data_IF_089447365387
#
_entry.id   IF_089447365387
#
_cell.length_a   1.000
_cell.length_b   1.000
_cell.length_c   1.000
_cell.angle_alpha   90.00
_cell.angle_beta   90.00
_cell.angle_gamma   90.00
#
_symmetry.space_group_name_H-M   'P 1'
#
loop_
_entity.id
_entity.type
_entity.pdbx_description
1 polymer ?
#
# COMPACT_ATOMS: atom_id res chain seq x y z
N UNK A 1 -31.71 32.85 22.63
CA UNK A 1 -31.83 31.60 23.31
C UNK A 1 -30.60 30.90 22.35
N UNK A 2 -29.77 30.96 23.53
CA UNK A 2 -28.50 29.74 23.45
C UNK A 2 -28.52 28.61 22.83
N UNK A 3 -27.74 28.42 22.01
CA UNK A 3 -27.81 27.23 21.73
C UNK A 3 -27.32 25.81 22.45
N UNK A 4 -27.79 25.14 22.45
CA UNK A 4 -27.26 23.67 23.50
C UNK A 4 -25.83 23.34 23.03
N UNK A 5 -25.26 22.98 23.86
CA UNK A 5 -23.60 22.34 23.80
C UNK A 5 -23.84 21.02 23.11
N UNK A 6 -23.06 21.13 21.76
CA UNK A 6 -22.85 19.75 21.43
C UNK A 6 -23.07 18.49 22.17
N UNK A 7 -23.52 17.60 22.06
CA UNK A 7 -23.74 16.38 22.41
C UNK A 7 -22.08 15.54 22.39
N UNK A 8 -21.39 15.29 23.30
CA UNK A 8 -20.33 14.23 23.25
C UNK A 8 -20.71 13.22 22.34
N UNK A 9 -19.53 12.55 21.60
CA UNK A 9 -19.42 11.99 20.75
C UNK A 9 -19.59 10.66 21.53
N UNK A 10 -20.03 9.76 21.56
CA UNK A 10 -19.86 8.45 22.02
C UNK A 10 -18.96 7.84 21.05
N UNK A 11 -17.70 7.35 22.08
CA UNK A 11 -16.52 6.78 21.20
C UNK A 11 -17.38 5.15 21.49
N UNK A 12 -17.15 4.57 20.08
CA UNK A 12 -17.43 3.03 19.99
C UNK A 12 -16.86 2.27 20.84
N UNK A 13 -18.06 1.41 21.65
CA UNK A 13 -17.62 0.48 22.58
C UNK A 13 -16.61 -1.05 21.93
N UNK A 14 -15.94 -0.63 23.17
CA UNK A 14 -15.41 -2.12 22.55
C UNK A 14 -16.28 -3.71 22.75
N UNK A 15 -15.50 -4.21 21.54
CA UNK A 15 -16.39 -5.16 21.49
C UNK A 15 -16.32 -6.28 22.37
N UNK A 16 -17.05 -7.25 23.43
CA UNK A 16 -17.04 -7.64 24.28
C UNK A 16 -16.06 -8.77 23.77
N UNK A 17 -14.95 -9.54 24.31
CA UNK A 17 -14.18 -10.65 24.47
C UNK A 17 -12.78 -10.04 23.93
N UNK A 18 -12.20 -9.74 24.62
CA UNK A 18 -11.16 -9.52 24.93
C UNK A 18 -9.69 -10.66 24.50
N UNK A 19 -9.36 -10.68 23.34
CA UNK A 19 -8.33 -11.44 22.77
C UNK A 19 -7.27 -9.93 23.16
N UNK A 20 -6.32 -10.11 23.60
CA UNK A 20 -4.87 -9.65 23.82
C UNK A 20 -4.41 -9.95 22.67
N UNK A 21 -3.90 -8.73 21.75
CA UNK A 21 -3.67 -8.55 20.31
C UNK A 21 -1.98 -8.73 20.64
N UNK A 22 -1.42 -10.36 20.41
CA UNK A 22 0.13 -10.64 20.44
C UNK A 22 0.53 -10.09 19.27
N UNK A 23 1.38 -9.19 19.30
CA UNK A 23 2.24 -8.22 18.03
C UNK A 23 2.25 -9.74 17.08
N UNK A 24 1.57 -10.02 16.16
CA UNK A 24 1.57 -10.41 14.92
C UNK A 24 2.34 -10.23 14.13
N UNK A 25 3.71 -10.74 13.87
CA UNK A 25 4.50 -9.93 12.71
C UNK A 25 3.92 -9.48 11.63
N UNK A 26 3.01 -10.06 10.73
CA UNK A 26 2.03 -9.89 10.21
C UNK A 26 0.79 -8.62 9.91
N UNK A 27 0.85 -7.56 11.01
CA UNK A 27 0.18 -6.58 11.24
C UNK A 27 -0.14 -5.36 10.13
N UNK A 28 -1.19 -6.14 9.52
CA UNK A 28 -1.79 -5.35 7.98
C UNK A 28 -2.73 -6.43 7.00
N UNK A 29 -2.37 -7.88 7.51
CA UNK A 29 -3.14 -9.12 6.94
C UNK A 29 -4.56 -8.43 6.41
N UNK A 30 -5.40 -7.88 5.02
CA UNK A 30 -6.36 -8.07 4.91
C UNK A 30 -6.96 -9.69 4.14
N UNK A 31 -7.88 -10.01 4.62
CA UNK A 31 -8.58 -11.41 3.53
C UNK A 31 -9.60 -10.63 3.23
N UNK A 32 -9.81 -10.43 1.98
CA UNK A 32 -10.88 -10.37 0.77
C UNK A 32 -11.50 -11.32 0.39
N UNK A 33 -12.67 -11.24 -0.27
CA UNK A 33 -13.73 -12.57 -0.17
C UNK A 33 -13.11 -13.49 -1.71
N UNK A 34 -12.61 -14.30 -1.37
CA UNK A 34 -11.90 -15.37 -2.85
C UNK A 34 -10.94 -14.94 -2.72
N UNK A 35 -9.21 -14.35 -2.11
CA UNK A 35 -8.20 -14.75 -2.09
C UNK A 35 -7.72 -13.79 -1.05
N UNK A 36 -6.24 -14.18 -0.38
CA UNK A 36 -5.91 -13.80 0.78
C UNK A 36 -4.53 -12.51 0.27
N UNK A 37 -5.55 -11.63 0.01
CA UNK A 37 -4.81 -10.26 -0.09
C UNK A 37 -3.29 -9.83 0.88
N UNK A 38 -2.78 -10.43 0.77
CA UNK A 38 -1.54 -10.13 1.61
C UNK A 38 -0.76 -8.72 1.43
N UNK A 39 -0.85 -7.79 1.78
CA UNK A 39 0.05 -6.33 1.85
C UNK A 39 1.36 -6.74 2.08
N UNK A 40 2.34 -6.95 1.81
CA UNK A 40 3.60 -7.08 2.60
C UNK A 40 4.81 -6.04 1.88
N UNK A 41 4.95 -5.26 3.03
CA UNK A 41 6.15 -4.94 3.10
C UNK A 41 7.38 -5.29 2.79
N UNK A 42 7.58 -5.67 1.34
CA UNK A 42 8.71 -5.86 0.69
C UNK A 42 10.11 -6.63 0.66
N UNK A 43 9.95 -6.87 1.93
CA UNK A 43 11.18 -7.97 2.52
C UNK A 43 10.82 -9.86 1.93
N UNK A 44 11.93 -10.13 1.15
CA UNK A 44 11.61 -11.31 0.40
C UNK A 44 11.64 -12.40 1.28
N UNK A 45 12.35 -12.63 2.58
CA UNK A 45 12.08 -13.54 3.45
C UNK A 45 10.64 -13.44 4.19
N UNK A 46 9.96 -12.39 4.31
CA UNK A 46 8.57 -12.16 4.90
C UNK A 46 8.01 -13.17 3.82
N UNK A 47 8.20 -12.89 2.53
CA UNK A 47 7.57 -13.72 1.17
C UNK A 47 7.18 -14.97 1.65
N UNK A 48 8.70 -15.65 1.09
CA UNK A 48 8.87 -16.95 1.93
C UNK A 48 7.94 -17.49 2.81
N UNK A 49 7.92 -16.80 3.66
CA UNK A 49 7.49 -17.58 5.37
C UNK A 49 5.43 -17.47 5.09
N UNK A 50 5.55 -16.25 4.30
CA UNK A 50 3.89 -16.02 3.95
C UNK A 50 3.50 -16.90 2.88
N UNK A 51 4.32 -17.75 1.62
CA UNK A 51 4.33 -18.48 0.73
C UNK A 51 4.29 -20.11 1.06
N UNK A 52 5.20 -20.66 1.96
CA UNK A 52 4.63 -21.78 2.66
C UNK A 52 3.68 -21.81 3.64
N UNK A 53 3.49 -20.48 4.23
CA UNK A 53 2.06 -20.53 5.52
C UNK A 53 0.41 -21.05 4.43
N UNK A 54 0.48 -20.22 3.33
CA UNK A 54 -0.71 -20.05 2.66
C UNK A 54 -0.26 -20.87 1.52
N UNK A 55 0.59 -21.84 0.59
CA UNK A 55 0.72 -22.19 -0.30
C UNK A 55 0.58 -21.21 -1.77
N UNK A 56 1.38 -21.94 -2.69
CA UNK A 56 1.07 -21.08 -4.02
C UNK A 56 0.13 -20.64 -4.26
N UNK A 57 0.05 -19.00 -5.29
CA UNK A 57 -1.26 -18.59 -5.54
C UNK A 57 -2.32 -18.07 -4.83
N UNK A 58 -1.98 -18.58 -4.06
CA UNK A 58 -2.71 -17.27 -2.59
C UNK A 58 -2.53 -15.90 -2.71
N UNK A 59 -0.76 -15.30 -2.41
CA UNK A 59 -0.71 -13.95 -2.13
C UNK A 59 -1.22 -13.32 -3.58
N UNK A 60 -1.36 -12.36 -2.66
CA UNK A 60 -1.45 -10.94 -4.07
C UNK A 60 -0.61 -10.08 -3.08
N UNK A 61 0.47 -9.43 -3.61
CA UNK A 61 0.95 -7.99 -3.08
C UNK A 61 0.87 -6.76 -3.26
N UNK A 62 1.63 -6.25 -3.01
CA UNK A 62 1.20 -4.34 -3.13
C UNK A 62 3.43 -4.51 -3.43
N UNK A 63 3.63 -4.16 -5.52
CA UNK A 63 4.60 -3.99 -5.38
C UNK A 63 5.39 -2.51 -5.00
N UNK A 64 6.68 -2.33 -3.95
CA UNK A 64 6.88 -1.25 -3.69
C UNK A 64 8.12 -1.10 -3.94
N UNK A 65 9.03 0.08 -4.19
CA UNK A 65 10.83 0.32 -4.80
C UNK A 65 11.39 -0.49 -3.58
N UNK A 66 12.62 -1.00 -4.19
CA UNK A 66 13.34 -1.88 -3.26
C UNK A 66 12.70 -3.61 -2.84
N UNK A 67 11.50 -4.10 -3.57
CA UNK A 67 11.01 -5.36 -3.34
C UNK A 67 11.56 -5.98 -4.57
N UNK A 68 11.65 -7.65 -4.11
CA UNK A 68 12.20 -8.55 -5.18
C UNK A 68 11.63 -8.20 -6.28
N UNK A 69 12.28 -8.37 -7.84
CA UNK A 69 12.16 -8.78 -9.23
C UNK A 69 10.25 -8.94 -9.15
N UNK A 70 9.13 -9.25 -10.11
CA UNK A 70 7.82 -9.58 -10.46
C UNK A 70 7.99 -10.96 -10.82
N UNK A 71 9.41 -11.45 -11.44
CA UNK A 71 9.87 -12.77 -11.36
C UNK A 71 10.05 -13.81 -10.82
N UNK A 72 11.12 -13.18 -10.01
CA UNK A 72 11.67 -13.90 -8.35
C UNK A 72 10.04 -13.83 -7.21
N UNK A 73 9.38 -13.16 -7.22
CA UNK A 73 7.98 -13.20 -6.74
C UNK A 73 7.02 -14.13 -7.78
N UNK A 74 7.02 -14.71 -8.55
CA UNK A 74 7.01 -15.57 -9.31
C UNK A 74 6.93 -17.13 -8.81
N UNK A 75 8.42 -17.24 -9.02
CA UNK A 75 9.04 -18.39 -8.54
C UNK A 75 8.48 -18.30 -6.70
N UNK A 76 8.40 -17.99 -5.88
CA UNK A 76 8.01 -17.24 -4.81
C UNK A 76 6.79 -18.27 -4.36
N UNK A 77 5.66 -18.43 -5.72
CA UNK A 77 4.42 -18.20 -5.52
C UNK A 77 3.51 -17.33 -5.09
N UNK A 78 4.00 -16.41 -6.01
CA UNK A 78 2.68 -14.94 -5.36
C UNK A 78 2.06 -14.92 -6.78
N UNK A 79 0.32 -14.82 -6.65
CA UNK A 79 -0.42 -14.48 -7.53
C UNK A 79 -0.46 -13.51 -8.41
N UNK A 80 -0.50 -12.71 -7.53
CA UNK A 80 -0.25 -11.11 -8.34
C UNK A 80 0.35 -10.04 -7.39
N UNK A 81 0.82 -9.36 -8.32
CA UNK A 81 1.49 -7.58 -7.78
C UNK A 81 0.80 -6.50 -8.35
N UNK A 82 0.33 -5.96 -7.72
CA UNK A 82 -0.66 -4.95 -7.62
C UNK A 82 0.71 -3.30 -7.27
N UNK A 83 0.86 -2.17 -7.77
CA UNK A 83 1.69 -1.63 -7.29
C UNK A 83 0.87 -0.16 -6.59
N UNK A 84 -0.62 -0.24 -6.93
CA UNK A 84 -1.27 0.66 -5.87
C UNK A 84 -1.09 2.16 -6.53
N UNK A 85 -0.87 3.13 -6.07
CA UNK A 85 -1.09 4.89 -6.09
C UNK A 85 0.31 4.86 -6.63
N UNK A 86 1.60 4.23 -6.89
CA UNK A 86 2.76 4.56 -6.56
C UNK A 86 2.67 5.10 -8.34
N UNK A 87 2.33 4.76 -9.38
CA UNK A 87 2.70 4.53 -10.70
C UNK A 87 1.89 6.63 -10.37
N UNK A 88 0.61 6.48 -10.70
CA UNK A 88 0.18 7.74 -10.28
C UNK A 88 0.20 8.61 -9.55
N UNK A 89 1.09 8.84 -8.22
CA UNK A 89 1.58 9.69 -7.69
C UNK A 89 2.93 9.81 -8.44
N UNK A 90 3.89 8.90 -9.01
CA UNK A 90 4.69 9.63 -10.03
C UNK A 90 4.86 10.25 -11.48
N UNK A 91 3.19 10.08 -11.89
CA UNK A 91 2.92 10.73 -13.03
C UNK A 91 2.36 12.33 -12.38
N UNK A 92 1.70 12.15 -11.46
CA UNK A 92 1.63 13.70 -10.94
C UNK A 92 2.65 14.81 -10.38
N UNK A 93 3.42 13.98 -9.31
CA UNK A 93 4.73 14.49 -9.29
C UNK A 93 5.34 15.56 -10.31
N UNK A 94 5.29 14.71 -11.51
CA UNK A 94 5.89 15.15 -12.62
C UNK A 94 5.39 16.11 -13.05
N UNK A 95 3.84 15.90 -13.19
CA UNK A 95 3.07 17.19 -13.75
C UNK A 95 3.16 18.36 -12.84
N UNK A 96 3.21 18.44 -11.85
CA UNK A 96 3.08 19.64 -10.78
C UNK A 96 4.47 20.23 -11.06
N UNK A 97 5.54 19.21 -10.87
CA UNK A 97 6.93 20.00 -11.39
C UNK A 97 6.78 20.59 -12.61
N UNK A 98 5.90 20.27 -13.87
CA UNK A 98 6.05 20.73 -15.01
C UNK A 98 5.51 22.52 -15.12
N UNK A 99 4.32 22.09 -14.39
CA UNK A 99 3.24 22.78 -13.94
C UNK A 99 4.22 23.93 -13.60
N UNK A 100 4.73 23.93 -12.33
CA UNK A 100 5.47 25.21 -11.48
C UNK A 100 6.05 25.72 -12.45
N UNK A 101 7.32 24.74 -13.23
CA UNK A 101 8.01 25.32 -14.08
C UNK A 101 7.32 26.44 -14.85
N UNK A 102 6.35 25.95 -15.96
CA UNK A 102 5.78 27.03 -16.38
C UNK A 102 5.19 28.06 -16.28
N UNK A 103 4.60 27.90 -15.14
CA UNK A 103 4.07 29.22 -14.49
C UNK A 103 5.52 30.39 -13.46
N UNK A 104 6.26 29.43 -13.88
CA UNK A 104 7.63 30.48 -13.18
C UNK A 104 8.17 31.18 -14.42
N UNK A 105 7.80 30.45 -16.07
CA UNK A 105 8.65 31.27 -16.54
C UNK A 105 9.31 30.45 -17.46
N UNK A 106 9.73 29.19 -17.04
CA UNK A 106 10.33 28.19 -18.17
C UNK A 106 8.70 28.00 -19.27
N UNK A 107 9.76 27.94 -20.11
CA UNK A 107 8.92 28.39 -21.71
C UNK A 107 9.67 26.83 -22.62
N UNK A 108 10.17 25.75 -21.22
CA UNK A 108 10.26 23.96 -21.64
C UNK A 108 11.44 24.20 -22.67
N UNK A 109 11.96 25.38 -23.65
CA UNK A 109 13.07 24.70 -24.80
C UNK A 109 14.27 24.61 -24.49
N UNK A 110 14.28 24.03 -22.87
CA UNK A 110 15.75 23.28 -22.58
C UNK A 110 15.72 21.44 -22.07
N UNK A 111 14.80 21.04 -22.09
CA UNK A 111 14.72 19.54 -21.37
C UNK A 111 14.89 18.36 -22.42
N UNK A 112 15.04 18.82 -24.09
CA UNK A 112 15.40 18.13 -25.23
C UNK A 112 16.92 18.19 -24.94
N UNK A 113 17.52 17.44 -24.61
CA UNK A 113 19.58 17.70 -24.27
C UNK A 113 19.92 16.01 -23.36
N UNK A 114 20.08 15.52 -23.09
CA UNK A 114 20.48 14.40 -22.21
C UNK A 114 19.89 12.76 -22.43
#
# INVERSE_FOLDING_TARGET
MPQPPPEPVRSPSPAPGGREWRRDPFHGVQHDVGGDLLTVGAAEDAVVALAERFGPGRLSLLGTPGAPSPERLAELGVARVSYGPFPHRRVLGALAEEAAALLGGDDGAGATGG
#
